data_IF_933330329651
#
_entry.id   IF_933330329651
#
_cell.length_a   1.000
_cell.length_b   1.000
_cell.length_c   1.000
_cell.angle_alpha   90.00
_cell.angle_beta   90.00
_cell.angle_gamma   90.00
#
_symmetry.space_group_name_H-M   'P 1'
#
loop_
_entity.id
_entity.type
_entity.pdbx_description
1 polymer ?
#
# COMPACT_ATOMS: atom_id res chain seq x y z
N UNK A 1 -3.05 19.78 39.18
CA UNK A 1 -3.37 18.77 38.92
C UNK A 1 -4.00 17.75 37.80
N UNK A 2 -3.79 18.80 36.33
CA UNK A 2 -4.17 18.36 34.84
C UNK A 2 -3.12 17.65 34.28
N UNK A 3 -1.88 17.53 34.41
CA UNK A 3 -0.65 17.25 34.58
C UNK A 3 -1.49 15.15 34.31
N UNK A 4 -1.54 14.53 35.35
CA UNK A 4 -1.73 12.94 35.27
C UNK A 4 -2.77 12.78 34.24
N UNK A 5 -3.77 12.94 34.06
CA UNK A 5 -5.09 12.67 33.92
C UNK A 5 -4.67 13.27 32.05
N UNK A 6 -4.58 14.44 31.49
CA UNK A 6 -3.92 14.03 30.19
C UNK A 6 -3.04 13.35 29.86
N UNK A 7 -1.78 13.04 30.71
CA UNK A 7 -0.66 11.96 30.66
C UNK A 7 -1.66 10.25 30.43
N UNK A 8 -2.25 10.38 31.12
CA UNK A 8 -2.93 8.93 31.17
C UNK A 8 -3.92 8.90 29.65
N UNK A 9 -4.88 9.97 29.32
CA UNK A 9 -5.49 9.65 28.26
C UNK A 9 -4.63 9.08 26.82
N UNK A 10 -3.32 9.87 27.23
CA UNK A 10 -2.38 10.50 26.21
C UNK A 10 -1.62 8.62 25.85
N UNK A 11 -1.45 7.61 27.03
CA UNK A 11 -0.95 6.70 26.94
C UNK A 11 -1.80 5.44 26.77
N UNK A 12 -3.19 5.64 27.18
CA UNK A 12 -4.13 4.84 26.45
C UNK A 12 -4.24 5.14 24.89
N UNK A 13 -4.68 6.01 24.70
CA UNK A 13 -4.51 6.25 23.30
C UNK A 13 -3.15 5.78 22.14
N UNK A 14 -2.12 5.83 22.56
CA UNK A 14 -0.90 5.50 22.00
C UNK A 14 -0.92 4.05 22.23
N UNK A 15 -1.45 3.02 23.46
CA UNK A 15 -1.59 1.76 23.43
C UNK A 15 -2.68 1.29 21.78
N UNK A 16 -3.96 1.56 21.95
CA UNK A 16 -4.50 1.83 20.62
C UNK A 16 -3.99 1.86 19.39
N UNK A 17 -3.26 3.33 19.40
CA UNK A 17 -2.67 3.10 17.74
C UNK A 17 -2.15 2.20 17.89
N UNK A 18 -0.69 1.64 18.71
CA UNK A 18 0.23 0.99 18.54
C UNK A 18 -0.50 -0.56 18.41
N UNK A 19 -1.61 -0.56 18.89
CA UNK A 19 -2.61 -2.56 18.28
C UNK A 19 -2.70 -2.26 16.91
N UNK A 20 -3.60 -1.09 16.82
CA UNK A 20 -4.14 -0.60 15.32
C UNK A 20 -3.10 -0.65 14.19
N UNK A 21 -1.80 -0.19 14.19
CA UNK A 21 -0.41 -0.74 13.42
C UNK A 21 -0.29 -1.95 13.48
N UNK A 22 -0.47 -2.65 14.27
CA UNK A 22 0.12 -4.03 15.10
C UNK A 22 -0.67 -4.84 13.86
N UNK A 23 -2.17 -4.83 14.31
CA UNK A 23 -3.30 -5.49 12.95
C UNK A 23 -3.07 -4.80 11.44
N UNK A 24 -2.99 -3.83 11.23
CA UNK A 24 -2.19 -3.31 9.96
C UNK A 24 -0.98 -3.95 8.87
N UNK A 25 0.24 -4.44 10.50
CA UNK A 25 1.19 -5.13 9.80
C UNK A 25 1.31 -6.52 9.80
N UNK A 26 -0.12 -6.74 10.40
CA UNK A 26 -0.04 -8.16 10.14
C UNK A 26 -0.98 -8.57 8.90
N UNK A 27 -1.53 -7.48 8.35
CA UNK A 27 -2.30 -6.86 6.54
C UNK A 27 -1.17 -7.32 5.90
N UNK A 28 -0.28 -6.63 6.19
CA UNK A 28 0.57 -6.44 5.14
C UNK A 28 1.48 -7.74 4.82
N UNK A 29 1.69 -8.49 6.08
CA UNK A 29 2.29 -9.89 5.75
C UNK A 29 1.81 -10.87 5.51
N UNK A 30 0.02 -10.90 5.62
CA UNK A 30 -1.04 -11.75 4.52
C UNK A 30 -0.82 -11.17 3.23
N UNK A 31 -0.45 -10.23 2.75
CA UNK A 31 -0.33 -9.32 1.33
C UNK A 31 0.42 -9.65 0.73
N UNK A 32 1.97 -9.81 1.61
CA UNK A 32 3.16 -10.00 0.61
C UNK A 32 3.14 -11.47 1.00
N UNK A 33 2.52 -12.17 1.59
CA UNK A 33 2.36 -13.62 0.93
C UNK A 33 1.29 -13.83 -0.15
N UNK A 34 0.09 -13.51 0.13
CA UNK A 34 -0.17 -13.41 -1.02
C UNK A 34 0.28 -13.02 -2.82
N UNK A 35 1.13 -12.02 -2.39
CA UNK A 35 1.77 -11.65 -3.76
C UNK A 35 2.95 -12.72 -4.26
N UNK A 36 3.71 -12.90 -3.03
CA UNK A 36 4.52 -14.30 -3.37
C UNK A 36 3.88 -15.56 -4.22
N UNK A 37 2.50 -15.85 -3.47
CA UNK A 37 1.93 -16.84 -4.32
C UNK A 37 1.26 -16.36 -5.49
N UNK A 38 0.81 -14.98 -6.06
CA UNK A 38 0.91 -15.13 -7.63
C UNK A 38 2.21 -14.78 -8.34
N UNK A 39 3.36 -14.47 -7.56
CA UNK A 39 4.65 -14.98 -8.25
C UNK A 39 5.38 -15.83 -8.37
N UNK A 40 4.46 -16.94 -8.01
CA UNK A 40 5.08 -18.44 -7.81
C UNK A 40 3.88 -18.96 -8.88
N UNK A 41 3.03 -18.45 -9.09
CA UNK A 41 1.82 -18.84 -9.94
C UNK A 41 2.03 -18.56 -11.72
N UNK A 42 2.65 -17.45 -11.54
CA UNK A 42 3.17 -16.85 -12.93
C UNK A 42 4.93 -17.04 -12.79
N UNK A 43 5.32 -16.74 -14.06
CA UNK A 43 6.80 -16.69 -14.36
C UNK A 43 7.10 -15.22 -13.70
N UNK A 44 8.09 -15.23 -12.80
CA UNK A 44 8.60 -13.53 -12.76
C UNK A 44 8.51 -12.51 -13.71
N UNK A 45 9.16 -13.12 -14.97
CA UNK A 45 8.99 -12.58 -16.01
C UNK A 45 7.28 -12.69 -16.67
N UNK A 46 7.15 -13.37 -16.67
CA UNK A 46 5.65 -13.13 -16.81
C UNK A 46 4.80 -12.01 -17.02
N UNK A 47 4.85 -11.49 -18.23
CA UNK A 47 4.09 -9.82 -18.58
C UNK A 47 2.27 -10.38 -19.02
N UNK A 48 2.52 -11.73 -19.21
CA UNK A 48 0.82 -11.65 -19.51
C UNK A 48 -0.32 -10.80 -18.98
N UNK A 49 -1.07 -10.29 -19.02
CA UNK A 49 -2.67 -9.89 -19.01
C UNK A 49 -2.96 -10.40 -17.56
N UNK A 50 -3.29 -11.11 -17.20
CA UNK A 50 -3.46 -12.31 -16.03
C UNK A 50 -2.49 -12.06 -14.86
N UNK A 51 -1.27 -12.10 -15.56
CA UNK A 51 -0.28 -11.84 -14.12
C UNK A 51 -0.24 -10.63 -13.87
N UNK A 52 -0.05 -9.52 -14.65
CA UNK A 52 -0.36 -8.30 -14.34
C UNK A 52 -1.30 -7.86 -13.60
N UNK A 53 -2.48 -8.60 -13.84
CA UNK A 53 -3.83 -8.35 -13.14
C UNK A 53 -4.01 -8.39 -12.11
N UNK A 54 -3.15 -10.07 -11.69
CA UNK A 54 -2.95 -11.13 -10.28
C UNK A 54 -2.13 -9.73 -9.52
N UNK A 55 -1.33 -9.53 -9.98
CA UNK A 55 -0.07 -8.49 -8.91
C UNK A 55 -0.86 -7.27 -8.79
N UNK A 56 -1.80 -6.64 -9.64
CA UNK A 56 -2.83 -5.76 -9.33
C UNK A 56 -3.39 -5.52 -8.45
N UNK A 57 -4.15 -6.56 -8.55
CA UNK A 57 -5.37 -6.94 -7.26
C UNK A 57 -4.35 -6.34 -5.52
N UNK A 58 -3.57 -7.26 -5.53
CA UNK A 58 -2.76 -7.30 -4.39
C UNK A 58 -2.19 -6.47 -3.92
N UNK A 59 -1.37 -5.67 -5.44
CA UNK A 59 -0.56 -4.09 -4.90
C UNK A 59 -2.15 -3.13 -4.73
N UNK A 60 -3.04 -3.50 -4.89
CA UNK A 60 -4.36 -2.35 -4.76
C UNK A 60 -4.57 -2.66 -2.97
N UNK A 61 -4.35 -3.65 -2.73
CA UNK A 61 -5.32 -4.12 -1.36
C UNK A 61 -3.73 -3.39 -0.23
N UNK A 62 -2.97 -3.47 -0.78
CA UNK A 62 -1.85 -3.00 0.34
C UNK A 62 -1.64 -1.40 0.04
N UNK A 63 -1.89 -0.54 -1.41
CA UNK A 63 -2.04 0.78 -1.24
C UNK A 63 -3.27 1.07 -0.05
N UNK A 64 -4.65 0.52 0.50
CA UNK A 64 -5.58 0.63 1.07
C UNK A 64 -5.06 -0.07 2.09
N UNK A 65 -4.18 -1.01 2.85
CA UNK A 65 -4.03 -1.50 4.03
C UNK A 65 -2.86 0.26 4.33
N UNK A 66 -2.07 0.51 3.35
CA UNK A 66 -0.89 1.92 3.61
C UNK A 66 -1.91 3.22 4.44
N UNK A 67 -2.97 3.42 3.12
CA UNK A 67 -3.71 4.85 3.56
C UNK A 67 -4.39 4.39 4.98
N UNK A 68 -4.77 3.51 5.29
CA UNK A 68 -5.20 3.08 6.91
C UNK A 68 -4.24 3.41 7.85
N UNK A 69 -3.04 2.91 7.54
CA UNK A 69 -1.79 3.42 8.33
C UNK A 69 -1.45 4.44 8.97
N UNK A 70 -1.29 5.47 7.09
CA UNK A 70 -1.29 6.78 7.35
C UNK A 70 -2.77 7.91 8.08
N UNK A 71 -3.65 7.17 7.94
CA UNK A 71 -4.63 7.63 8.66
C UNK A 71 -4.70 7.48 10.48
N UNK A 72 -4.08 6.40 11.01
CA UNK A 72 -3.95 5.64 12.08
C UNK A 72 -2.80 6.69 12.93
N UNK A 73 -1.45 6.49 11.98
CA UNK A 73 -0.34 7.51 12.19
C UNK A 73 -0.64 9.09 12.43
N UNK A 74 -1.61 9.72 11.82
CA UNK A 74 -2.20 11.09 11.66
C UNK A 74 -2.88 10.98 12.94
N UNK A 75 -3.64 10.51 13.31
CA UNK A 75 -4.55 10.67 14.51
C UNK A 75 -3.48 10.20 15.99
N UNK A 76 -2.41 9.35 15.47
CA UNK A 76 -1.97 9.11 16.68
C UNK A 76 -1.11 10.33 17.10
N UNK A 77 -0.05 10.93 16.18
CA UNK A 77 0.75 11.95 15.79
C UNK A 77 -0.31 13.52 16.36
N UNK A 78 -1.65 12.93 16.18
CA UNK A 78 -2.51 14.77 16.79
C UNK A 78 -2.54 14.38 18.14
N UNK A 79 -2.83 13.04 18.74
CA UNK A 79 -2.87 12.93 20.14
C UNK A 79 -2.18 13.04 20.74
N UNK A 80 -0.39 12.47 20.29
CA UNK A 80 0.45 12.58 20.82
C UNK A 80 1.10 14.24 21.15
N UNK A 81 0.75 15.32 19.90
CA UNK A 81 0.89 16.24 20.16
C UNK A 81 0.26 17.17 20.99
N UNK A 82 -1.32 16.84 20.80
CA UNK A 82 -2.08 17.48 22.13
C UNK A 82 -1.90 16.80 23.76
N UNK A 83 -1.13 15.71 23.83
CA UNK A 83 -1.00 15.12 25.28
C UNK A 83 0.23 15.35 25.68
N UNK A 84 1.49 15.40 24.36
CA UNK A 84 2.63 15.47 25.01
C UNK A 84 3.49 16.61 24.50
N UNK A 85 3.03 16.99 23.63
CA UNK A 85 3.93 18.94 22.89
C UNK A 85 4.60 18.14 21.62
N UNK A 86 4.48 18.85 20.68
CA UNK A 86 5.11 18.65 19.71
C UNK A 86 6.78 18.09 19.95
N UNK A 87 7.15 19.05 20.83
CA UNK A 87 8.76 18.41 20.50
C UNK A 87 9.04 17.26 21.58
N UNK A 88 8.15 16.40 22.10
CA UNK A 88 8.07 15.09 22.87
C UNK A 88 8.95 14.47 21.76
N UNK A 89 9.70 13.71 22.15
CA UNK A 89 10.76 11.88 21.25
C UNK A 89 9.54 11.22 20.57
N UNK A 90 8.47 11.00 21.10
CA UNK A 90 7.43 10.33 21.21
C UNK A 90 6.41 10.58 19.30
N UNK A 91 5.88 12.06 20.06
CA UNK A 91 5.55 13.29 19.32
C UNK A 91 6.45 12.89 17.95
N UNK A 92 7.53 13.56 17.97
CA UNK A 92 8.43 13.24 16.64
C UNK A 92 8.74 12.27 15.94
N UNK A 93 8.90 10.88 16.71
CA UNK A 93 8.76 9.64 16.07
C UNK A 93 7.51 9.02 15.36
N UNK A 94 6.40 9.43 16.22
CA UNK A 94 4.96 9.70 15.11
C UNK A 94 5.64 10.14 13.98
N UNK A 95 5.69 11.32 13.42
CA UNK A 95 6.03 12.49 12.50
C UNK A 95 6.80 11.82 11.92
N UNK A 96 7.87 10.95 12.31
CA UNK A 96 8.81 10.49 11.31
C UNK A 96 8.38 9.07 10.44
N UNK A 97 7.17 8.31 11.89
CA UNK A 97 6.91 7.16 10.93
C UNK A 97 5.43 7.41 9.57
N UNK A 98 4.83 8.54 10.19
CA UNK A 98 4.00 9.01 9.27
C UNK A 98 4.57 9.31 7.80
N UNK A 99 5.76 10.26 7.76
CA UNK A 99 6.42 10.60 6.83
C UNK A 99 7.20 9.05 6.18
N UNK A 100 7.75 8.32 6.62
CA UNK A 100 7.73 7.44 5.56
C UNK A 100 6.82 6.53 5.34
N UNK A 101 5.78 5.94 5.92
CA UNK A 101 4.47 5.88 5.68
C UNK A 101 4.04 6.40 3.87
N UNK A 102 4.10 7.40 4.09
CA UNK A 102 3.79 8.73 3.13
C UNK A 102 4.30 8.70 1.70
N UNK A 103 5.82 8.00 2.14
CA UNK A 103 7.00 8.25 0.67
C UNK A 103 6.55 6.70 0.20
N UNK A 104 6.60 5.25 1.03
CA UNK A 104 5.88 4.00 1.06
C UNK A 104 4.78 3.98 0.30
N UNK A 105 3.67 4.57 0.62
CA UNK A 105 2.31 5.11 -0.32
C UNK A 105 2.55 5.29 -1.63
N UNK A 106 3.32 6.67 -1.87
CA UNK A 106 3.92 7.60 -3.37
C UNK A 106 4.72 6.54 -4.00
N UNK A 107 5.43 5.62 -3.31
CA UNK A 107 6.08 4.29 -4.34
C UNK A 107 5.24 3.56 -4.78
N UNK A 108 4.60 2.55 -4.13
CA UNK A 108 3.22 1.71 -4.25
C UNK A 108 2.23 2.48 -5.60
N UNK A 109 1.53 4.19 -5.10
CA UNK A 109 0.85 4.14 -6.05
C UNK A 109 1.26 4.26 -7.48
N UNK A 110 3.07 4.74 -7.51
CA UNK A 110 3.67 4.95 -8.93
C UNK A 110 4.06 3.01 -9.14
N UNK A 111 4.06 2.40 -8.93
CA UNK A 111 4.53 0.90 -9.47
C UNK A 111 3.08 0.63 -9.79
N UNK A 112 2.14 0.71 -9.13
CA UNK A 112 0.61 0.88 -9.68
C UNK A 112 0.52 1.52 -11.48
N UNK A 113 1.08 2.89 -11.15
CA UNK A 113 0.69 3.40 -12.54
C UNK A 113 1.44 2.82 -13.49
N UNK A 114 2.92 2.85 -13.22
CA UNK A 114 3.58 2.04 -14.26
C UNK A 114 3.11 0.77 -14.53
N UNK A 115 2.63 -0.28 -13.65
CA UNK A 115 2.05 -1.56 -14.34
C UNK A 115 0.57 -1.42 -15.15
N UNK A 116 -0.05 -0.37 -14.81
CA UNK A 116 -1.01 0.05 -15.61
C UNK A 116 -0.75 0.37 -17.40
N UNK A 117 -0.02 1.53 -16.82
CA UNK A 117 0.21 1.75 -18.39
C UNK A 117 1.50 0.69 -19.27
N UNK A 118 2.24 -0.15 -18.37
CA UNK A 118 2.49 -1.64 -19.44
C UNK A 118 1.25 -2.31 -19.63
N UNK A 119 0.16 -2.23 -18.87
CA UNK A 119 -0.76 -3.24 -19.28
C UNK A 119 -1.73 -3.16 -20.55
N UNK A 120 -1.77 -1.42 -20.48
CA UNK A 120 -2.20 -0.98 -21.81
C UNK A 120 -1.73 -1.05 -23.24
N UNK A 121 -0.06 -0.86 -23.14
CA UNK A 121 0.27 -1.25 -24.08
C UNK A 121 0.96 -2.28 -24.63
N UNK A 122 0.82 -3.77 -23.45
CA UNK A 122 0.01 -4.99 -23.93
C UNK A 122 -1.12 -5.39 -24.27
N UNK A 123 -2.49 -4.57 -23.95
CA UNK A 123 -3.71 -4.94 -24.68
C UNK A 123 -3.56 -4.48 -26.47
N UNK A 124 -3.21 -3.37 -26.30
CA UNK A 124 -2.43 -2.60 -27.83
C UNK A 124 -1.47 -3.51 -28.89
N UNK A 125 -0.74 -4.28 -28.08
CA UNK A 125 0.19 -4.71 -29.09
C UNK A 125 -1.05 -6.22 -29.15
N UNK A 126 -1.76 -6.71 -29.02
CA UNK A 126 -2.37 -7.85 -28.67
C UNK A 126 -3.70 -7.80 -29.69
N UNK A 127 -4.55 -6.48 -29.81
CA UNK A 127 -5.14 -6.26 -30.26
C UNK A 127 -4.78 -6.05 -31.73
N UNK A 128 -3.35 -5.63 -32.23
CA UNK A 128 -3.11 -5.24 -33.84
C UNK A 128 -2.50 -6.59 -33.85
N UNK A 129 -2.01 -7.27 -32.96
CA UNK A 129 -1.44 -8.58 -33.60
C UNK A 129 -3.00 -9.67 -33.67
N UNK A 130 -3.73 -9.50 -33.21
CA UNK A 130 -5.64 -10.25 -33.57
C UNK A 130 -5.80 -9.36 -34.53
N UNK A 131 -5.47 -8.37 -35.33
CA UNK A 131 -6.31 -7.87 -36.29
C UNK A 131 -5.12 -8.29 -37.54
N UNK A 132 -4.03 -8.60 -37.04
CA UNK A 132 -3.23 -9.12 -38.46
C UNK A 132 -3.39 -9.76 -38.43
N UNK A 133 -3.32 -11.42 -37.49
CA UNK A 133 -3.73 -12.17 -37.68
C UNK A 133 -5.59 -12.57 -38.49
N UNK A 134 -6.41 -11.96 -38.39
CA UNK A 134 -7.79 -11.89 -38.69
C UNK A 134 -7.34 -11.78 -40.80
N UNK A 135 -6.38 -10.86 -40.62
CA UNK A 135 -6.24 -10.35 -42.31
C UNK A 135 -5.51 -11.24 -42.42
N UNK A 136 -4.70 -11.68 -41.87
CA UNK A 136 -3.83 -12.99 -42.88
C UNK A 136 -4.73 -14.14 -42.70
N UNK A 137 -5.37 -14.67 -41.96
CA UNK A 137 -6.37 -15.66 -42.08
C UNK A 137 -7.32 -15.90 -43.38
N UNK A 138 -7.62 -14.54 -43.70
CA UNK A 138 -9.49 -14.23 -44.24
C UNK A 138 -8.23 -14.40 -46.13
N UNK A 139 -6.83 -14.62 -46.37
CA UNK A 139 -6.35 -14.68 -47.11
C UNK A 139 -6.17 -16.05 -48.06
N UNK A 140 -6.55 -17.36 -47.17
CA UNK A 140 -6.47 -18.64 -47.53
C UNK A 140 -8.02 -18.99 -47.56
#
# INVERSE_FOLDING_TARGET
>A
MADSFGLKIGVEGEKEFKNALRDINQTFKVLGSEMKLVSSEFDKQDKSVAAVAARNEVLNKAIDAQKDKITTLEAALKNAADSFGENDRRTQNWAVQLNNAKAELNGMEKELDETADSADDLGDELEESGEAAEKSGGKF
#
